data_IF_829958859659
#
_entry.id   IF_829958859659
#
_cell.length_a   1.000
_cell.length_b   1.000
_cell.length_c   1.000
_cell.angle_alpha   90.00
_cell.angle_beta   90.00
_cell.angle_gamma   90.00
#
_symmetry.space_group_name_H-M   'P 1'
#
loop_
_entity.id
_entity.type
_entity.pdbx_description
1 polymer ?
#
# COMPACT_ATOMS: atom_id res chain seq x y z
N UNK A 1 5.21 1.13 -23.97
CA UNK A 1 4.74 -0.61 -24.72
C UNK A 1 4.68 -1.94 -23.75
N UNK A 2 3.17 -2.30 -23.33
CA UNK A 2 3.01 -3.11 -22.20
C UNK A 2 3.19 -4.70 -23.32
N UNK A 3 4.35 -5.50 -23.40
CA UNK A 3 3.99 -6.60 -24.31
C UNK A 3 2.87 -7.24 -23.33
N UNK A 4 1.87 -8.09 -23.66
CA UNK A 4 1.64 -8.83 -23.24
C UNK A 4 2.09 -10.06 -23.39
N UNK A 5 2.46 -10.91 -21.88
CA UNK A 5 3.17 -11.91 -21.14
C UNK A 5 3.12 -13.00 -22.17
N UNK A 6 1.70 -13.10 -21.79
CA UNK A 6 1.40 -14.44 -22.55
C UNK A 6 1.37 -14.83 -24.10
N UNK A 7 1.01 -13.60 -24.56
CA UNK A 7 1.66 -13.52 -26.03
C UNK A 7 2.95 -13.85 -26.42
N UNK A 8 3.70 -12.60 -25.74
CA UNK A 8 4.69 -13.30 -25.76
C UNK A 8 6.18 -14.38 -25.79
N UNK A 9 5.05 -15.02 -24.94
CA UNK A 9 5.43 -16.29 -24.42
C UNK A 9 5.11 -17.52 -25.12
N UNK A 10 3.44 -17.01 -26.04
CA UNK A 10 3.39 -17.96 -26.90
C UNK A 10 4.07 -18.24 -28.19
N UNK A 11 4.30 -16.53 -28.49
CA UNK A 11 5.23 -16.26 -29.45
C UNK A 11 6.65 -17.25 -29.74
N UNK A 12 7.15 -17.03 -28.71
CA UNK A 12 8.54 -17.54 -28.54
C UNK A 12 8.40 -19.31 -28.49
N UNK A 13 7.00 -20.24 -27.63
CA UNK A 13 7.15 -21.30 -27.93
C UNK A 13 7.02 -21.75 -29.25
N UNK A 14 5.66 -21.08 -29.70
CA UNK A 14 5.74 -21.59 -30.94
C UNK A 14 7.21 -21.46 -32.33
N UNK A 15 7.99 -20.23 -32.18
CA UNK A 15 9.49 -19.82 -32.70
C UNK A 15 9.74 -21.49 -32.69
N UNK A 16 10.00 -21.98 -31.51
CA UNK A 16 10.90 -22.96 -30.85
C UNK A 16 10.38 -24.30 -31.50
N UNK A 17 9.10 -24.12 -31.56
CA UNK A 17 8.70 -25.54 -32.39
C UNK A 17 8.61 -25.50 -33.88
N UNK A 18 8.38 -24.39 -34.17
CA UNK A 18 8.53 -24.08 -35.75
C UNK A 18 10.02 -24.72 -36.18
N UNK A 19 11.14 -23.83 -35.52
CA UNK A 19 12.78 -24.55 -36.03
C UNK A 19 12.77 -26.01 -35.45
N UNK A 20 11.85 -26.63 -34.62
CA UNK A 20 11.94 -28.09 -34.63
C UNK A 20 11.45 -28.70 -35.59
N UNK A 21 9.96 -28.15 -36.24
CA UNK A 21 9.72 -28.97 -37.84
C UNK A 21 10.24 -28.47 -38.82
N UNK A 22 11.21 -27.22 -38.83
CA UNK A 22 11.36 -27.09 -39.73
C UNK A 22 13.26 -26.99 -40.33
N UNK A 23 13.95 -28.09 -39.74
CA UNK A 23 15.05 -27.93 -39.44
C UNK A 23 16.11 -28.04 -40.93
N UNK A 24 15.23 -28.64 -41.85
CA UNK A 24 15.94 -29.12 -43.52
C UNK A 24 16.25 -27.26 -44.00
N UNK A 25 15.09 -26.66 -43.68
CA UNK A 25 14.74 -25.01 -44.34
C UNK A 25 15.82 -24.13 -43.58
N UNK A 26 16.48 -24.79 -42.40
CA UNK A 26 17.35 -23.34 -41.68
C UNK A 26 18.10 -24.40 -40.76
N UNK A 27 18.93 -25.09 -41.03
CA UNK A 27 19.73 -25.55 -40.25
C UNK A 27 20.70 -25.12 -39.36
N UNK A 28 21.12 -23.84 -39.51
CA UNK A 28 21.85 -23.26 -38.80
C UNK A 28 20.74 -22.39 -37.67
N UNK A 29 19.30 -22.52 -37.91
CA UNK A 29 18.45 -22.19 -36.35
C UNK A 29 18.68 -23.26 -35.12
N UNK A 30 19.15 -24.49 -35.70
CA UNK A 30 19.15 -25.32 -34.77
C UNK A 30 20.12 -25.57 -33.77
N UNK A 31 21.33 -24.57 -33.55
CA UNK A 31 21.67 -24.54 -32.81
C UNK A 31 21.47 -23.94 -31.72
N UNK A 32 20.19 -22.75 -32.15
CA UNK A 32 19.69 -21.67 -30.75
C UNK A 32 18.42 -22.51 -30.42
N UNK A 33 17.99 -23.66 -30.58
CA UNK A 33 16.99 -24.21 -29.85
C UNK A 33 16.98 -24.43 -28.41
N UNK A 34 18.32 -25.26 -28.19
CA UNK A 34 18.63 -25.34 -26.57
C UNK A 34 18.46 -23.77 -25.59
N UNK A 35 19.34 -22.92 -26.31
CA UNK A 35 19.28 -21.26 -25.61
C UNK A 35 18.23 -20.93 -25.38
N UNK A 36 16.78 -20.93 -26.52
CA UNK A 36 15.85 -20.54 -26.68
C UNK A 36 14.86 -21.34 -25.74
N UNK A 37 15.10 -22.79 -25.65
CA UNK A 37 13.95 -23.70 -24.71
C UNK A 37 14.48 -23.01 -23.02
N UNK A 38 15.84 -23.10 -23.24
CA UNK A 38 16.07 -22.62 -21.50
C UNK A 38 16.01 -21.13 -21.45
N UNK A 39 15.82 -20.40 -21.93
CA UNK A 39 15.43 -18.88 -21.91
C UNK A 39 13.75 -18.68 -21.40
N UNK A 40 13.01 -19.50 -22.08
CA UNK A 40 11.55 -20.15 -21.99
C UNK A 40 11.56 -20.84 -20.84
N UNK A 41 12.31 -21.50 -20.09
CA UNK A 41 12.21 -21.72 -18.95
C UNK A 41 12.33 -20.88 -18.04
N UNK A 42 13.28 -20.05 -17.86
CA UNK A 42 13.85 -19.07 -17.05
C UNK A 42 12.56 -18.02 -16.79
N UNK A 43 12.25 -17.66 -18.42
CA UNK A 43 11.01 -16.35 -17.63
C UNK A 43 9.20 -16.97 -17.44
N UNK A 44 8.90 -18.22 -17.09
CA UNK A 44 8.36 -19.17 -16.41
C UNK A 44 8.73 -19.21 -14.98
N UNK A 45 9.54 -19.55 -14.81
CA UNK A 45 10.29 -19.62 -13.47
C UNK A 45 9.90 -18.01 -12.89
N UNK A 46 10.91 -17.33 -13.55
CA UNK A 46 10.94 -15.66 -13.10
C UNK A 46 9.19 -15.49 -12.90
N UNK A 47 8.34 -15.98 -13.89
CA UNK A 47 6.93 -15.12 -13.86
C UNK A 47 6.21 -15.39 -12.38
N UNK A 48 6.21 -17.13 -12.04
CA UNK A 48 5.90 -17.40 -10.77
C UNK A 48 6.71 -16.96 -9.74
N UNK A 49 8.11 -16.38 -9.77
CA UNK A 49 8.37 -16.15 -8.72
C UNK A 49 8.20 -14.40 -8.47
N UNK A 50 7.69 -13.86 -9.34
CA UNK A 50 6.86 -12.56 -9.57
C UNK A 50 5.61 -12.59 -8.64
N UNK A 51 4.55 -13.56 -9.11
CA UNK A 51 3.39 -14.01 -8.26
C UNK A 51 3.56 -14.56 -6.94
N UNK A 52 4.55 -15.49 -6.34
CA UNK A 52 4.70 -15.76 -5.23
C UNK A 52 4.78 -14.08 -4.59
N UNK A 53 6.40 -13.65 -5.03
CA UNK A 53 6.65 -11.97 -3.98
C UNK A 53 5.33 -10.96 -4.32
N UNK A 54 4.47 -10.99 -5.21
CA UNK A 54 3.02 -10.35 -5.03
C UNK A 54 2.46 -10.61 -3.97
N UNK A 55 1.63 -12.40 -3.51
CA UNK A 55 1.12 -12.63 -2.81
C UNK A 55 2.22 -11.80 -1.57
N UNK A 56 2.96 -12.43 -1.16
CA UNK A 56 4.06 -11.60 -0.01
C UNK A 56 3.56 -10.39 0.56
N UNK A 57 3.99 -9.75 -0.74
CA UNK A 57 4.03 -8.34 -0.29
C UNK A 57 2.36 -8.14 -0.28
N UNK A 58 1.26 -8.52 -0.43
CA UNK A 58 0.20 -8.52 0.02
C UNK A 58 0.19 -9.31 1.50
N UNK A 59 0.03 -10.02 1.93
CA UNK A 59 0.25 -10.30 3.21
C UNK A 59 0.94 -9.56 4.01
N UNK A 60 2.07 -9.14 3.66
CA UNK A 60 2.70 -8.10 4.72
C UNK A 60 2.28 -6.78 4.87
N UNK A 61 1.78 -6.62 3.48
CA UNK A 61 0.86 -5.23 4.18
C UNK A 61 -0.68 -5.43 5.04
N UNK A 62 -0.86 -6.80 4.78
CA UNK A 62 -2.03 -6.79 5.69
C UNK A 62 -1.53 -7.14 7.39
N UNK A 63 -0.71 -7.57 7.20
CA UNK A 63 0.48 -7.69 8.75
C UNK A 63 0.79 -6.44 9.50
N UNK A 64 0.67 -5.95 8.64
CA UNK A 64 1.58 -3.81 9.34
C UNK A 64 0.46 -3.42 9.32
N UNK A 65 -0.60 -4.06 8.25
CA UNK A 65 -1.67 -2.77 9.12
C UNK A 65 -2.42 -3.06 10.22
N UNK A 66 -2.93 -4.55 10.49
CA UNK A 66 -3.30 -5.26 11.87
C UNK A 66 -2.16 -4.73 12.74
N UNK A 67 -1.14 -5.00 12.62
CA UNK A 67 0.20 -4.21 13.57
C UNK A 67 -0.41 -2.29 14.11
N UNK A 68 -0.41 -2.00 12.92
CA UNK A 68 -0.51 -0.48 13.11
C UNK A 68 -1.77 -0.03 13.96
N UNK A 69 -3.00 -1.07 13.63
CA UNK A 69 -4.21 -0.92 14.50
C UNK A 69 -3.71 -1.38 15.74
N UNK A 70 -3.49 -2.34 16.30
CA UNK A 70 -3.19 -2.70 17.81
C UNK A 70 -2.07 -1.96 18.30
N UNK A 71 -1.58 -0.97 17.46
CA UNK A 71 -0.47 -0.18 18.31
C UNK A 71 -0.93 1.32 18.85
N UNK A 72 -1.87 1.51 17.07
CA UNK A 72 -2.82 2.67 17.79
C UNK A 72 -3.49 2.14 19.16
N UNK A 73 -4.65 1.48 19.31
CA UNK A 73 -5.11 0.89 20.26
C UNK A 73 -4.58 1.18 22.02
N UNK A 74 -3.61 0.09 21.86
CA UNK A 74 -2.50 0.30 22.61
C UNK A 74 -2.27 1.65 23.18
N UNK A 75 -1.67 2.51 22.21
CA UNK A 75 -1.26 3.85 22.28
C UNK A 75 -2.45 4.80 23.30
N UNK A 76 -3.56 4.01 22.79
CA UNK A 76 -4.28 5.04 23.69
C UNK A 76 -4.82 4.62 24.84
N UNK A 77 -4.59 3.37 25.30
CA UNK A 77 -4.46 2.87 26.48
C UNK A 77 -3.52 3.39 27.18
N UNK A 78 -2.41 3.40 27.15
CA UNK A 78 -1.04 3.96 27.72
C UNK A 78 -1.16 5.45 27.76
N UNK A 79 -1.84 6.20 26.75
CA UNK A 79 -2.05 7.56 27.31
C UNK A 79 -2.75 7.82 28.21
N UNK A 80 -3.66 6.71 28.55
CA UNK A 80 -5.14 7.20 29.34
C UNK A 80 -4.05 6.77 30.88
N UNK A 81 -3.52 5.69 31.12
CA UNK A 81 -2.42 5.43 32.08
C UNK A 81 -1.89 6.42 32.52
N UNK A 82 -1.00 7.15 31.47
CA UNK A 82 0.22 8.15 31.81
C UNK A 82 -0.82 9.50 32.65
N UNK A 83 -2.27 9.82 31.69
CA UNK A 83 -2.85 11.15 32.55
C UNK A 83 -4.06 10.80 33.72
N UNK A 84 -4.07 9.80 33.91
CA UNK A 84 -4.40 9.04 35.15
C UNK A 84 -3.29 9.19 36.53
N UNK A 85 -1.77 8.53 35.96
CA UNK A 85 -0.91 8.61 37.13
C UNK A 85 -0.46 10.17 37.26
N UNK A 86 -0.05 11.30 36.04
CA UNK A 86 0.50 12.64 36.38
C UNK A 86 -0.62 13.49 36.42
N UNK A 87 -1.69 13.19 36.31
CA UNK A 87 -2.81 14.08 36.50
C UNK A 87 -3.52 14.77 35.16
N UNK A 88 -4.19 14.91 34.82
CA UNK A 88 -4.81 15.44 33.42
C UNK A 88 -4.83 16.50 33.09
N UNK A 89 -4.95 17.35 34.20
CA UNK A 89 -4.17 19.03 33.95
C UNK A 89 -3.14 19.19 33.98
N UNK A 90 -1.46 17.98 34.35
CA UNK A 90 -0.58 18.44 34.13
C UNK A 90 0.14 18.93 33.23
N UNK A 91 0.49 19.89 33.40
CA UNK A 91 1.85 20.41 32.20
C UNK A 91 3.11 19.22 31.91
N UNK A 92 3.52 18.33 32.80
CA UNK A 92 3.92 17.67 33.06
C UNK A 92 3.99 16.46 31.98
N UNK A 93 2.71 16.86 31.18
CA UNK A 93 2.48 15.69 29.92
C UNK A 93 2.96 15.63 28.70
N UNK A 94 3.36 16.82 28.71
CA UNK A 94 3.66 17.55 27.48
C UNK A 94 5.58 16.62 26.90
N UNK A 95 5.92 16.03 28.23
CA UNK A 95 7.25 15.28 28.05
C UNK A 95 6.90 13.92 27.76
N UNK A 96 5.23 13.26 27.64
CA UNK A 96 5.24 11.99 27.00
C UNK A 96 4.44 12.90 26.12
N UNK A 97 4.80 13.40 25.22
CA UNK A 97 3.93 13.99 24.10
C UNK A 97 2.13 14.40 23.89
N UNK A 98 1.81 14.10 25.53
CA UNK A 98 0.31 14.39 25.63
C UNK A 98 0.32 15.50 25.99
N UNK A 99 -1.12 16.27 25.44
CA UNK A 99 -1.55 17.58 25.55
C UNK A 99 -2.32 17.91 26.95
N UNK A 100 -2.26 18.41 27.77
CA UNK A 100 -3.38 18.70 29.49
C UNK A 100 -4.61 18.63 28.44
N UNK A 101 -5.62 18.23 29.51
CA UNK A 101 -6.95 18.79 29.70
C UNK A 101 -6.94 20.03 29.70
N UNK A 102 -7.11 20.87 28.58
CA UNK A 102 -7.45 22.33 28.86
C UNK A 102 -8.97 23.01 28.60
N UNK A 103 -9.47 23.77 29.25
CA UNK A 103 -10.89 24.00 29.29
C UNK A 103 -10.81 24.93 27.68
N UNK A 104 -11.71 24.42 26.49
CA UNK A 104 -12.24 24.99 25.05
C UNK A 104 -13.05 26.56 25.75
N UNK A 105 -12.34 27.04 25.00
CA UNK A 105 -13.33 28.65 25.05
C UNK A 105 -14.40 28.12 24.35
N UNK A 106 -15.99 28.88 24.90
CA UNK A 106 -16.94 28.35 23.93
C UNK A 106 -16.61 29.63 22.94
N UNK A 107 -17.26 29.62 21.45
CA UNK A 107 -17.43 30.73 20.64
C UNK A 107 -18.59 31.08 21.03
N UNK A 108 -18.52 32.66 20.87
CA UNK A 108 -20.07 33.39 21.36
C UNK A 108 -20.78 32.98 19.96
N UNK A 109 -21.95 32.64 20.00
CA UNK A 109 -22.89 32.95 18.97
C UNK A 109 -23.22 34.49 18.22
N UNK A 110 -23.04 34.45 17.13
CA UNK A 110 -23.23 36.25 16.42
C UNK A 110 -24.90 35.62 16.39
N UNK A 111 -25.31 36.43 16.93
CA UNK A 111 -26.79 36.78 17.04
C UNK A 111 -27.89 37.30 17.84
N UNK A 112 -27.39 38.43 18.74
CA UNK A 112 -28.56 39.39 19.68
C UNK A 112 -28.12 40.72 19.60
N UNK A 113 -29.02 41.19 18.68
CA UNK A 113 -28.08 42.63 18.39
C UNK A 113 -29.22 43.39 17.96
N UNK A 114 -30.37 43.90 18.86
CA UNK A 114 -31.23 44.96 18.73
C UNK A 114 -32.43 45.17 17.56
N UNK A 115 -33.47 44.93 17.30
CA UNK A 115 -34.64 45.57 16.48
C UNK A 115 -35.20 46.72 17.41
N UNK A 116 -34.62 47.89 17.10
CA UNK A 116 -35.01 48.96 17.19
C UNK A 116 -34.92 50.17 16.38
N UNK A 117 -35.84 50.38 15.27
CA UNK A 117 -35.95 51.68 15.13
C UNK A 117 -36.22 51.92 13.78
N UNK A 118 -37.53 52.12 13.43
CA UNK A 118 -38.37 53.32 12.76
C UNK A 118 -39.82 53.54 12.64
N UNK A 119 -40.41 54.70 14.14
CA UNK A 119 -41.77 54.35 13.78
C UNK A 119 -41.82 55.78 13.75
N UNK A 120 -42.51 56.87 12.41
CA UNK A 120 -43.08 58.46 12.82
C UNK A 120 -43.36 58.55 10.94
N UNK A 121 -43.93 58.49 10.66
CA UNK A 121 -45.13 59.11 10.55
C UNK A 121 -44.71 60.81 9.78
#
# INVERSE_FOLDING_TARGET
MATNFAKTLLDLEQLLGSIQQHQDLAPSATRFREPLEAAIVSIRATNARQNTLKADRQKATQDLKAALAAAKDLAIDVRAVIRGEVGARSEKLVQFGIGPLRPRARKAKPGEGTETAKSKR
#
